data_IF_363319291078
#
_entry.id   IF_363319291078
#
_cell.length_a   1.000
_cell.length_b   1.000
_cell.length_c   1.000
_cell.angle_alpha   90.00
_cell.angle_beta   90.00
_cell.angle_gamma   90.00
#
_symmetry.space_group_name_H-M   'P 1'
#
loop_
_entity.id
_entity.type
_entity.pdbx_description
1 polymer ?
#
# COMPACT_ATOMS: atom_id res chain seq x y z
N UNK A 1 14.90 -17.80 -26.89
CA UNK A 1 13.64 -17.49 -26.36
C UNK A 1 13.46 -16.10 -25.99
N UNK A 2 12.75 -15.15 -26.52
CA UNK A 2 12.68 -13.98 -25.78
C UNK A 2 11.46 -13.60 -24.88
N UNK A 3 11.72 -13.30 -23.87
CA UNK A 3 10.81 -12.47 -22.98
C UNK A 3 10.66 -11.18 -23.20
N UNK A 4 9.25 -11.01 -23.63
CA UNK A 4 8.71 -9.65 -23.31
C UNK A 4 8.60 -9.24 -21.83
N UNK A 5 9.16 -8.31 -21.14
CA UNK A 5 8.40 -7.70 -19.82
C UNK A 5 7.52 -6.48 -19.95
N UNK A 6 6.41 -6.83 -20.44
CA UNK A 6 5.67 -5.67 -21.25
C UNK A 6 5.04 -4.90 -19.56
N UNK A 7 5.15 -5.09 -18.85
CA UNK A 7 4.91 -4.47 -17.36
C UNK A 7 5.01 -4.52 -16.00
N UNK A 8 5.05 -4.23 -15.18
CA UNK A 8 5.69 -4.25 -13.68
C UNK A 8 4.03 -4.11 -13.00
N UNK A 9 3.71 -5.86 -12.63
CA UNK A 9 2.75 -5.34 -11.92
C UNK A 9 2.65 -4.63 -10.45
N UNK A 10 1.84 -3.95 -10.59
CA UNK A 10 1.70 -2.76 -9.17
C UNK A 10 1.81 -3.35 -7.93
N UNK A 11 0.86 -4.15 -7.96
CA UNK A 11 0.37 -4.79 -6.77
C UNK A 11 1.45 -5.61 -5.47
N UNK A 12 2.04 -6.50 -6.66
CA UNK A 12 3.56 -7.07 -5.61
C UNK A 12 4.68 -6.32 -5.57
N UNK A 13 4.40 -5.29 -6.02
CA UNK A 13 5.45 -3.91 -5.87
C UNK A 13 5.20 -2.81 -4.31
N UNK A 14 3.89 -2.96 -4.50
CA UNK A 14 2.95 -1.84 -3.53
C UNK A 14 3.74 -2.66 -1.83
N UNK A 15 3.16 -4.01 -2.29
CA UNK A 15 3.00 -5.23 -1.08
C UNK A 15 4.64 -5.25 -0.44
N UNK A 16 6.01 -5.32 -1.41
CA UNK A 16 7.37 -5.43 -0.95
C UNK A 16 7.29 -4.16 -0.90
N UNK A 17 7.29 -2.77 -1.34
CA UNK A 17 7.46 -1.59 -0.82
C UNK A 17 7.06 -0.55 0.22
N UNK A 18 6.04 -1.71 0.41
CA UNK A 18 5.50 -1.13 2.06
C UNK A 18 5.67 -1.96 3.20
N UNK A 19 6.34 -2.97 3.01
CA UNK A 19 6.94 -3.87 3.93
C UNK A 19 8.26 -3.06 3.66
N UNK A 20 9.16 -2.98 3.26
CA UNK A 20 10.68 -2.29 3.42
C UNK A 20 10.61 -0.93 3.83
N UNK A 21 9.33 -0.28 3.09
CA UNK A 21 9.31 0.91 3.68
C UNK A 21 9.11 1.28 5.44
N UNK A 22 8.03 0.49 5.50
CA UNK A 22 7.73 0.22 7.16
C UNK A 22 8.50 -0.16 8.47
N UNK A 23 9.72 -1.45 7.63
CA UNK A 23 10.76 -1.74 8.62
C UNK A 23 12.02 -0.37 8.56
N UNK A 24 11.71 0.51 6.95
CA UNK A 24 12.92 1.26 7.44
C UNK A 24 12.76 2.86 8.25
N UNK A 25 11.26 2.87 7.78
CA UNK A 25 10.66 4.11 8.66
C UNK A 25 10.37 3.60 10.25
N UNK A 26 10.42 2.32 10.84
CA UNK A 26 10.82 1.82 12.13
C UNK A 26 11.68 2.27 12.43
N UNK A 27 12.65 1.84 12.04
CA UNK A 27 14.18 2.05 12.82
C UNK A 27 14.52 3.51 12.71
N UNK A 28 14.00 4.30 11.46
CA UNK A 28 14.58 5.45 11.69
C UNK A 28 13.64 6.61 12.94
N UNK A 29 12.40 6.66 12.95
CA UNK A 29 11.47 6.51 14.30
C UNK A 29 11.99 6.13 15.50
N UNK A 30 12.37 5.16 15.65
CA UNK A 30 13.11 4.26 16.63
C UNK A 30 13.95 5.23 17.18
N UNK A 31 14.84 5.25 16.16
CA UNK A 31 16.30 6.26 17.29
C UNK A 31 16.13 7.47 17.01
N UNK A 32 15.54 8.14 15.71
CA UNK A 32 15.04 9.55 16.34
C UNK A 32 14.35 9.96 17.22
N UNK A 33 13.32 9.10 17.77
CA UNK A 33 12.44 9.13 19.67
C UNK A 33 13.07 8.69 20.33
N UNK A 34 14.94 7.94 19.94
CA UNK A 34 15.43 8.23 21.55
C UNK A 34 15.98 8.55 21.42
N UNK A 35 16.70 9.83 20.20
CA UNK A 35 17.37 10.91 20.28
C UNK A 35 16.85 12.18 21.23
N UNK A 36 15.82 12.05 20.20
CA UNK A 36 14.76 13.37 21.00
C UNK A 36 14.61 13.01 22.48
N UNK A 37 14.11 11.75 22.46
CA UNK A 37 13.87 11.31 24.44
C UNK A 37 15.12 11.83 24.72
N UNK A 38 16.35 11.77 24.68
CA UNK A 38 17.61 11.70 25.09
C UNK A 38 17.65 13.27 25.24
N UNK A 39 17.83 13.90 24.23
CA UNK A 39 17.89 15.59 24.76
C UNK A 39 16.39 15.80 25.57
N UNK A 40 15.24 15.80 25.08
CA UNK A 40 14.42 15.90 26.15
C UNK A 40 14.53 15.32 27.83
N UNK A 41 15.35 14.91 27.87
CA UNK A 41 15.32 14.03 29.11
C UNK A 41 16.30 15.00 29.98
N UNK A 42 17.74 15.22 29.19
CA UNK A 42 19.02 16.27 29.26
C UNK A 42 17.89 17.82 29.73
N UNK A 43 17.42 18.41 28.64
CA UNK A 43 16.46 19.53 29.10
C UNK A 43 15.37 19.25 29.93
N UNK A 44 14.82 18.06 30.51
CA UNK A 44 13.99 18.40 31.83
C UNK A 44 14.50 18.37 33.04
N UNK A 45 16.22 17.45 32.89
CA UNK A 45 16.96 17.50 34.25
C UNK A 45 17.09 18.94 34.59
N UNK A 46 17.10 19.73 33.56
CA UNK A 46 17.65 21.26 33.85
C UNK A 46 16.09 22.42 34.44
N UNK A 47 15.13 21.73 33.36
CA UNK A 47 13.82 22.81 33.94
C UNK A 47 12.80 21.87 35.06
N UNK A 48 13.45 20.49 35.35
CA UNK A 48 12.06 19.37 36.15
C UNK A 48 12.36 19.51 37.66
N UNK A 49 12.84 20.72 38.12
CA UNK A 49 12.16 20.84 39.54
C UNK A 49 10.71 21.05 40.43
N UNK A 50 10.08 21.45 39.13
CA UNK A 50 8.70 22.21 39.50
C UNK A 50 7.72 21.36 38.95
N UNK A 51 8.00 20.44 37.86
CA UNK A 51 7.03 19.98 37.32
C UNK A 51 6.94 18.41 36.29
N UNK A 52 6.51 17.58 37.60
CA UNK A 52 6.46 16.25 37.39
C UNK A 52 5.52 15.61 36.37
N UNK A 53 6.25 15.95 34.81
CA UNK A 53 6.02 15.53 33.57
C UNK A 53 6.66 13.83 32.81
N UNK A 54 7.66 14.10 33.63
CA UNK A 54 8.60 13.32 33.34
C UNK A 54 7.85 11.76 32.49
N UNK A 55 6.73 11.10 33.42
CA UNK A 55 6.10 9.70 32.66
C UNK A 55 5.22 10.19 31.54
N UNK A 56 4.82 11.50 31.12
CA UNK A 56 3.97 11.55 30.53
C UNK A 56 4.85 11.59 28.80
N UNK A 57 5.93 12.34 29.15
CA UNK A 57 6.60 12.82 28.09
C UNK A 57 7.51 11.54 27.13
N UNK A 58 7.71 10.41 27.87
CA UNK A 58 8.22 9.16 27.70
C UNK A 58 7.32 8.27 26.86
N UNK A 59 5.81 8.43 27.52
CA UNK A 59 4.46 7.63 26.89
C UNK A 59 4.52 8.08 25.78
N UNK A 60 4.15 9.35 25.72
CA UNK A 60 3.90 10.19 24.18
C UNK A 60 4.73 10.17 23.20
N UNK A 61 6.17 10.08 23.49
CA UNK A 61 7.52 9.52 22.75
C UNK A 61 7.07 8.36 21.64
N UNK A 62 7.26 7.29 22.79
CA UNK A 62 6.84 6.42 22.12
C UNK A 62 5.50 6.24 20.99
N UNK A 63 4.18 6.24 21.71
CA UNK A 63 3.10 6.37 20.71
C UNK A 63 3.36 7.12 20.12
N UNK A 64 3.82 7.98 19.99
CA UNK A 64 4.05 9.39 18.52
C UNK A 64 5.34 8.73 17.78
N UNK A 65 6.25 8.44 17.81
CA UNK A 65 7.03 7.30 17.32
C UNK A 65 6.49 6.36 16.23
N UNK A 66 6.03 5.59 17.08
CA UNK A 66 5.29 4.38 16.33
C UNK A 66 4.08 4.79 15.67
N UNK A 67 3.39 5.64 16.04
CA UNK A 67 1.81 6.43 14.81
C UNK A 67 2.42 7.00 13.84
N UNK A 68 3.83 7.81 14.12
CA UNK A 68 4.65 8.45 12.85
C UNK A 68 5.43 7.73 12.02
N UNK A 69 6.59 6.55 12.91
CA UNK A 69 6.50 5.15 11.50
C UNK A 69 5.36 4.63 10.71
N UNK A 70 4.20 4.54 11.14
CA UNK A 70 3.47 4.35 9.97
C UNK A 70 2.72 5.34 9.19
N UNK A 71 2.85 6.16 9.91
CA UNK A 71 1.69 7.77 8.29
C UNK A 71 3.34 7.48 7.45
N UNK A 72 4.43 7.73 7.98
CA UNK A 72 5.99 7.98 7.10
C UNK A 72 6.32 6.65 6.23
N UNK A 73 5.99 5.50 6.58
CA UNK A 73 5.49 4.58 5.62
C UNK A 73 4.23 4.44 4.68
N UNK A 74 3.04 4.74 5.24
CA UNK A 74 2.44 4.93 4.06
C UNK A 74 2.68 6.16 3.51
N UNK A 75 3.31 7.20 3.55
CA UNK A 75 3.48 8.12 2.54
C UNK A 75 4.78 8.15 1.43
N UNK A 76 5.79 7.21 2.25
CA UNK A 76 6.70 6.49 1.10
C UNK A 76 6.13 5.97 0.29
N UNK A 77 5.51 5.16 0.48
CA UNK A 77 4.54 3.90 -0.16
C UNK A 77 3.91 4.73 -1.85
N UNK A 78 3.00 5.30 -0.89
CA UNK A 78 2.54 6.46 -1.97
C UNK A 78 3.50 7.01 -2.84
N UNK A 79 4.17 7.34 -2.79
CA UNK A 79 5.54 8.72 -3.52
C UNK A 79 6.15 6.74 -4.42
N UNK A 80 6.34 6.12 -3.75
CA UNK A 80 6.96 4.67 -4.68
C UNK A 80 5.80 4.31 -5.70
N UNK A 81 4.73 3.91 -5.34
CA UNK A 81 3.29 4.05 -6.24
C UNK A 81 3.29 4.85 -7.53
N UNK A 82 3.40 6.10 -7.05
CA UNK A 82 3.55 7.08 -8.25
C UNK A 82 4.36 6.89 -9.27
N UNK A 83 6.05 6.38 -8.43
CA UNK A 83 7.30 6.47 -9.53
C UNK A 83 7.00 5.16 -10.16
N UNK A 84 6.49 4.10 -9.72
CA UNK A 84 6.03 3.04 -10.73
C UNK A 84 5.07 3.30 -11.50
N UNK A 85 4.44 4.03 -11.33
CA UNK A 85 3.32 4.31 -12.13
C UNK A 85 3.73 5.49 -13.45
N UNK A 86 4.40 6.14 -13.08
CA UNK A 86 5.04 6.97 -14.04
C UNK A 86 6.63 6.17 -14.48
N UNK A 87 6.99 5.15 -14.37
CA UNK A 87 7.83 4.34 -15.01
C UNK A 87 7.37 3.74 -15.80
N UNK A 88 5.62 3.16 -15.27
CA UNK A 88 4.67 1.84 -16.71
C UNK A 88 4.68 3.05 -17.91
N UNK A 89 4.18 4.47 -17.57
CA UNK A 89 3.74 5.31 -18.63
C UNK A 89 4.71 5.67 -19.53
N UNK A 90 6.03 5.92 -18.77
CA UNK A 90 7.03 5.96 -19.79
C UNK A 90 7.15 5.00 -20.51
N UNK A 91 7.12 3.68 -20.09
CA UNK A 91 7.56 2.63 -20.55
C UNK A 91 6.61 1.86 -21.92
N UNK A 92 5.12 2.52 -21.80
CA UNK A 92 4.15 2.38 -22.52
C UNK A 92 4.38 3.26 -23.84
N UNK A 93 4.73 4.54 -23.31
CA UNK A 93 4.84 5.51 -24.54
C UNK A 93 6.51 5.32 -25.40
N UNK A 94 7.26 4.29 -24.60
CA UNK A 94 8.67 4.06 -25.66
C UNK A 94 8.36 2.61 -26.35
N UNK A 95 7.20 2.42 -26.36
CA UNK A 95 6.92 1.04 -27.42
C UNK A 95 7.45 -0.43 -26.30
N UNK A 96 7.19 -0.37 -25.27
CA UNK A 96 8.29 -1.58 -24.46
C UNK A 96 9.50 -1.59 -24.26
N UNK A 97 10.28 -1.78 -23.22
CA UNK A 97 11.32 -2.52 -23.37
C UNK A 97 11.30 -3.90 -23.71
N UNK A 98 12.15 -4.51 -25.05
CA UNK A 98 12.13 -5.70 -25.45
C UNK A 98 13.75 -6.22 -24.55
N UNK A 99 13.49 -6.59 -23.72
CA UNK A 99 15.09 -7.24 -23.19
C UNK A 99 15.63 -8.19 -24.14
N UNK A 100 16.08 -8.50 -24.54
CA UNK A 100 17.00 -9.80 -25.17
C UNK A 100 17.75 -10.03 -24.14
N UNK A 101 17.25 -10.85 -22.86
CA UNK A 101 18.25 -11.39 -21.65
C UNK A 101 18.79 -12.97 -23.17
N UNK A 102 20.33 -12.29 -23.32
CA UNK A 102 21.21 -13.86 -23.76
C UNK A 102 20.63 -14.64 -22.22
N UNK A 103 20.58 -16.19 -22.73
CA UNK A 103 21.06 -17.02 -21.88
C UNK A 103 22.20 -17.30 -21.24
N UNK A 104 22.40 -16.38 -19.96
CA UNK A 104 23.56 -16.84 -19.56
C UNK A 104 23.93 -18.31 -19.39
N UNK A 105 24.09 -19.24 -19.93
CA UNK A 105 24.39 -20.83 -19.81
C UNK A 105 25.14 -21.14 -18.76
N UNK A 106 24.46 -21.00 -17.70
CA UNK A 106 25.50 -21.33 -16.17
C UNK A 106 24.36 -22.23 -15.67
N UNK A 107 23.28 -22.56 -15.44
CA UNK A 107 22.41 -23.65 -14.97
C UNK A 107 22.09 -24.85 -15.83
N UNK A 108 22.55 -25.79 -16.08
CA UNK A 108 22.28 -27.59 -15.86
C UNK A 108 23.16 -27.84 -16.55
N UNK A 109 24.28 -28.54 -15.44
CA UNK A 109 25.55 -29.74 -15.85
C UNK A 109 25.98 -30.04 -14.50
N UNK A 110 25.95 -29.76 -13.07
CA UNK A 110 26.54 -30.49 -12.03
C UNK A 110 25.71 -30.41 -10.62
N UNK A 111 24.19 -30.90 -10.98
CA UNK A 111 23.45 -31.32 -9.92
C UNK A 111 22.44 -32.80 -9.71
N UNK A 112 22.91 -33.60 -10.99
CA UNK A 112 22.44 -34.65 -11.13
C UNK A 112 23.65 -35.68 -10.05
N UNK A 113 23.36 -35.87 -8.69
CA UNK A 113 23.87 -36.25 -7.87
C UNK A 113 22.68 -37.30 -7.20
N UNK A 114 22.59 -38.00 -8.45
CA UNK A 114 21.66 -39.81 -7.85
C UNK A 114 21.15 -39.35 -6.23
N UNK A 115 19.78 -39.54 -6.62
CA UNK A 115 18.93 -40.07 -5.54
C UNK A 115 17.96 -41.47 -5.60
N UNK A 116 19.02 -42.48 -5.38
CA UNK A 116 18.52 -43.75 -5.40
C UNK A 116 16.75 -43.68 -5.60
N UNK A 117 16.07 -43.92 -6.49
CA UNK A 117 14.50 -44.68 -6.93
C UNK A 117 14.51 -46.15 -5.85
N UNK A 118 13.64 -45.49 -4.63
CA UNK A 118 13.52 -47.21 -3.80
C UNK A 118 11.93 -46.76 -4.80
N UNK A 119 11.59 -47.95 -5.60
CA UNK A 119 10.67 -48.10 -5.93
C UNK A 119 9.80 -49.22 -4.92
N UNK A 120 8.73 -48.95 -4.40
CA UNK A 120 7.49 -50.04 -3.85
C UNK A 120 6.90 -50.24 -4.91
N UNK A 121 7.66 -51.95 -5.31
CA UNK A 121 6.55 -52.73 -6.03
C UNK A 121 5.98 -53.58 -5.38
N UNK A 122 4.58 -53.13 -5.13
CA UNK A 122 3.53 -54.17 -4.93
C UNK A 122 2.07 -53.83 -5.86
N UNK A 123 1.78 -55.15 -6.13
CA UNK A 123 0.08 -55.27 -6.68
C UNK A 123 0.20 -55.15 -7.92
N UNK A 124 -0.04 -56.30 -8.69
CA UNK A 124 -0.73 -56.68 -9.72
C UNK A 124 -1.98 -56.26 -9.59
N UNK A 125 -2.55 -55.76 -10.90
CA UNK A 125 -3.66 -55.63 -10.94
C UNK A 125 -4.40 -56.42 -12.46
N UNK A 126 -5.03 -57.17 -12.53
CA UNK A 126 -5.17 -57.70 -13.99
C UNK A 126 -5.86 -57.09 -15.18
N UNK A 127 -5.18 -57.44 -16.30
CA UNK A 127 -5.40 -56.94 -17.44
C UNK A 127 -6.86 -56.84 -17.94
N UNK A 128 -7.34 -56.30 -18.14
CA UNK A 128 -9.02 -55.88 -18.64
C UNK A 128 -8.96 -55.91 -20.14
N UNK A 129 -9.39 -56.74 -20.93
CA UNK A 129 -9.36 -56.88 -22.12
C UNK A 129 -10.47 -55.21 -23.09
N UNK A 130 -9.87 -54.95 -24.37
CA UNK A 130 -10.37 -53.88 -24.97
C UNK A 130 -11.95 -54.53 -25.43
N UNK A 131 -12.28 -53.02 -25.55
CA UNK A 131 -13.85 -52.68 -25.68
C UNK A 131 -13.71 -51.53 -26.97
N UNK A 132 -14.11 -52.00 -28.21
CA UNK A 132 -14.17 -50.89 -29.36
C UNK A 132 -15.56 -50.36 -29.06
N UNK A 133 -15.78 -49.01 -28.65
CA UNK A 133 -16.76 -48.43 -28.99
C UNK A 133 -16.83 -46.48 -29.85
N UNK A 134 -16.43 -47.59 -31.30
CA UNK A 134 -17.00 -46.70 -32.12
C UNK A 134 -18.46 -46.27 -31.93
N UNK A 135 -18.88 -44.86 -31.70
CA UNK A 135 -20.15 -44.18 -31.90
C UNK A 135 -19.32 -42.68 -32.24
N UNK A 136 -19.54 -42.30 -33.51
CA UNK A 136 -19.68 -41.02 -33.95
C UNK A 136 -20.52 -39.99 -33.14
N UNK A 137 -19.96 -39.37 -32.47
CA UNK A 137 -20.89 -38.04 -32.40
C UNK A 137 -20.80 -36.76 -33.36
N UNK A 138 -21.75 -36.01 -34.05
CA UNK A 138 -21.48 -35.72 -35.30
C UNK A 138 -20.94 -33.73 -35.41
N UNK A 139 -20.86 -32.81 -35.99
CA UNK A 139 -20.59 -32.10 -36.31
C UNK A 139 -21.82 -30.71 -35.79
N UNK A 140 -21.45 -29.86 -35.95
CA UNK A 140 -22.10 -28.14 -36.37
C UNK A 140 -22.90 -28.17 -34.60
N UNK A 141 -22.68 -26.90 -34.09
CA UNK A 141 -22.54 -25.25 -34.09
C UNK A 141 -22.02 -24.34 -33.64
N UNK A 142 -21.18 -23.70 -34.59
CA UNK A 142 -21.38 -22.41 -34.84
C UNK A 142 -21.86 -21.39 -33.86
N UNK A 143 -21.84 -20.60 -32.79
CA UNK A 143 -22.26 -19.69 -32.37
C UNK A 143 -21.75 -18.48 -32.31
N UNK A 144 -22.42 -18.20 -33.67
CA UNK A 144 -22.21 -17.00 -33.70
C UNK A 144 -22.96 -15.65 -33.29
N UNK A 145 -21.85 -14.75 -33.27
CA UNK A 145 -22.14 -12.90 -33.17
C UNK A 145 -23.26 -12.43 -33.17
N UNK A 146 -23.96 -11.53 -31.81
CA UNK A 146 -24.73 -10.51 -32.71
C UNK A 146 -24.03 -9.46 -31.08
N UNK A 147 -24.11 -8.29 -31.60
CA UNK A 147 -24.28 -7.09 -32.59
C UNK A 147 -23.74 -5.83 -32.15
N UNK A 148 -23.11 -4.97 -32.81
CA UNK A 148 -22.92 -3.66 -32.66
C UNK A 148 -23.90 -3.03 -32.72
N UNK A 149 -24.57 -2.19 -31.29
CA UNK A 149 -25.69 -1.60 -30.98
C UNK A 149 -24.67 0.04 -30.95
N UNK A 150 -25.12 0.69 -32.31
CA UNK A 150 -25.13 2.11 -32.76
C UNK A 150 -26.05 2.59 -31.75
N UNK A 151 -25.70 3.84 -31.01
CA UNK A 151 -26.48 4.60 -30.42
C UNK A 151 -25.83 6.25 -30.78
N UNK A 152 -25.76 6.08 -32.04
CA UNK A 152 -25.30 7.76 -32.42
C UNK A 152 -26.76 8.52 -32.32
N UNK A 153 -26.49 9.51 -31.35
CA UNK A 153 -27.49 10.66 -31.65
C UNK A 153 -28.40 11.47 -30.61
N UNK A 154 -28.88 12.71 -30.95
CA UNK A 154 -27.84 13.77 -30.79
C UNK A 154 -28.86 14.68 -29.92
N UNK A 155 -27.62 15.96 -29.65
CA UNK A 155 -28.35 17.35 -29.30
C UNK A 155 -29.20 17.43 -27.89
N UNK A 156 -28.85 18.23 -27.13
CA UNK A 156 -29.26 19.70 -26.38
C UNK A 156 -28.85 19.71 -25.11
N UNK A 157 -27.86 20.57 -24.76
CA UNK A 157 -27.87 21.77 -24.21
C UNK A 157 -29.05 22.53 -23.17
N UNK A 158 -28.32 23.03 -22.35
CA UNK A 158 -28.82 23.89 -21.37
C UNK A 158 -28.78 23.75 -19.98
N UNK A 159 -28.16 24.56 -19.39
CA UNK A 159 -28.24 24.98 -17.66
C UNK A 159 -27.49 24.26 -16.83
N UNK A 160 -26.53 25.22 -16.10
CA UNK A 160 -26.39 26.53 -15.10
C UNK A 160 -27.77 26.03 -14.17
N UNK A 161 -27.58 25.78 -12.83
CA UNK A 161 -28.17 26.08 -11.96
C UNK A 161 -27.19 25.49 -10.86
N UNK A 162 -26.42 26.36 -10.00
CA UNK A 162 -27.00 26.75 -8.71
C UNK A 162 -28.06 26.21 -8.07
N UNK A 163 -27.59 25.83 -6.72
CA UNK A 163 -28.92 26.25 -5.49
C UNK A 163 -28.02 25.36 -4.41
N UNK A 164 -27.71 26.68 -3.46
CA UNK A 164 -27.41 26.38 -2.27
C UNK A 164 -29.06 25.84 -1.84
N UNK A 165 -29.16 24.88 -0.99
CA UNK A 165 -29.95 24.84 0.38
C UNK A 165 -29.04 24.91 1.91
N UNK A 166 -28.57 25.79 2.67
CA UNK A 166 -29.25 26.31 3.43
C UNK A 166 -30.67 25.74 4.14
N UNK A 167 -29.89 25.29 5.19
CA UNK A 167 -30.70 24.74 6.38
C UNK A 167 -30.45 26.37 7.47
N UNK A 168 -31.86 27.38 7.15
CA UNK A 168 -31.91 28.12 7.86
C UNK A 168 -32.55 27.26 9.55
N UNK A 169 -31.57 28.19 10.92
CA UNK A 169 -32.37 28.22 12.14
C UNK A 169 -32.44 27.15 13.12
N UNK A 170 -31.51 27.27 14.39
CA UNK A 170 -32.08 27.54 15.47
C UNK A 170 -31.17 27.65 16.15
N UNK A 171 -30.42 28.89 16.91
CA UNK A 171 -30.79 29.86 18.48
C UNK A 171 -30.03 28.88 19.19
N UNK A 172 -29.29 29.59 19.94
CA UNK A 172 -29.18 30.99 20.64
C UNK A 172 -27.97 30.56 21.52
N UNK A 173 -27.41 32.49 22.02
CA UNK A 173 -26.26 32.62 21.52
C UNK A 173 -25.33 32.87 23.36
N UNK A 174 -24.47 33.71 23.51
CA UNK A 174 -24.73 34.00 24.69
C UNK A 174 -23.87 32.80 25.94
N UNK A 175 -22.85 32.90 26.61
CA UNK A 175 -22.21 33.30 27.60
C UNK A 175 -21.42 32.21 27.92
N UNK A 176 -19.67 32.53 27.51
CA UNK A 176 -18.47 32.14 28.65
C UNK A 176 -17.54 32.77 27.93
N UNK A 177 -17.41 33.86 27.99
CA UNK A 177 -16.48 34.46 27.85
C UNK A 177 -15.42 34.29 29.36
N UNK A 178 -15.26 33.05 29.89
CA UNK A 178 -13.85 33.35 30.62
C UNK A 178 -12.51 34.07 30.66
N UNK A 179 -13.06 35.37 31.24
CA UNK A 179 -12.41 36.53 31.79
C UNK A 179 -10.87 36.13 31.82
N UNK A 180 -10.55 36.68 31.55
CA UNK A 180 -8.80 36.98 31.63
C UNK A 180 -8.92 37.92 32.66
N UNK A 181 -8.61 37.46 33.62
CA UNK A 181 -8.36 37.66 35.32
C UNK A 181 -6.82 38.37 34.88
N UNK A 182 -6.90 39.90 34.47
CA UNK A 182 -5.28 40.17 34.71
C UNK A 182 -5.28 40.88 36.40
N UNK A 183 -5.00 40.03 37.16
CA UNK A 183 -5.09 40.26 38.78
C UNK A 183 -3.82 41.63 38.92
N UNK A 184 -3.94 42.48 38.29
CA UNK A 184 -3.51 43.75 39.24
C UNK A 184 -3.83 44.44 40.39
N UNK A 185 -2.54 44.51 41.06
CA UNK A 185 -2.93 45.51 42.56
C UNK A 185 -3.51 44.59 44.13
N UNK A 186 -2.58 44.41 44.49
CA UNK A 186 -1.91 44.72 45.60
C UNK A 186 -0.47 44.46 46.47
N UNK A 187 0.25 45.77 46.44
CA UNK A 187 0.43 47.12 46.98
C UNK A 187 -0.42 47.22 48.34
N UNK A 188 0.22 47.05 49.31
CA UNK A 188 -0.08 48.30 50.80
C UNK A 188 -0.11 46.85 51.84
N UNK A 189 0.41 46.95 52.66
CA UNK A 189 1.33 47.96 53.74
C UNK A 189 2.39 47.39 54.58
N UNK A 190 2.99 48.23 54.94
CA UNK A 190 3.67 48.23 56.57
C UNK A 190 4.96 46.81 56.41
#
# INVERSE_FOLDING_TARGET
>A
MTWEIRRIPLFPLMKVSFVVYLFLSLIVMLIYGLFIGSIAGMLSGLLAEEMNIQPLTRTALLIGGLFGSVLLSMFYTILTLIGGLIYNAVASLMGGLEIELEPSGEADESASLATPQIQPQIGAQPIEPAQPSARMQPAVEQQTAPTQQDQAGPDASTKSAENKRFMPGQDDPSSQSEEWGWGSGKEKDD
#
